data_IF_387309569147
#
_entry.id   IF_387309569147
#
_cell.length_a   1.000
_cell.length_b   1.000
_cell.length_c   1.000
_cell.angle_alpha   90.00
_cell.angle_beta   90.00
_cell.angle_gamma   90.00
#
_symmetry.space_group_name_H-M   'P 1'
#
loop_
_entity.id
_entity.type
_entity.pdbx_description
1 polymer ?
#
# COMPACT_ATOMS: atom_id res chain seq x y z
N UNK A 1 -20.13 -22.58 -6.64
CA UNK A 1 -19.29 -21.61 -6.53
C UNK A 1 -20.49 -20.78 -6.49
N UNK A 2 -21.09 -20.30 -5.28
CA UNK A 2 -22.37 -19.32 -5.15
C UNK A 2 -21.63 -18.19 -5.84
N UNK A 3 -22.22 -18.04 -7.20
CA UNK A 3 -22.11 -17.00 -8.10
C UNK A 3 -23.25 -15.66 -7.65
N UNK A 4 -24.30 -15.88 -6.99
CA UNK A 4 -25.08 -14.67 -6.11
C UNK A 4 -24.24 -14.73 -4.78
N UNK A 5 -24.71 -13.28 -4.96
CA UNK A 5 -24.40 -12.58 -2.89
C UNK A 5 -25.27 -13.49 -2.35
N UNK A 6 -25.03 -14.16 -0.98
CA UNK A 6 -26.23 -14.58 -0.44
C UNK A 6 -25.70 -14.25 1.13
N UNK A 7 -26.26 -13.40 1.52
CA UNK A 7 -26.08 -12.79 3.12
C UNK A 7 -26.12 -13.66 3.96
N UNK A 8 -25.15 -14.08 4.32
CA UNK A 8 -25.52 -15.20 5.70
C UNK A 8 -24.38 -14.26 7.36
N UNK A 9 -25.16 -14.33 8.59
CA UNK A 9 -25.44 -13.80 9.52
C UNK A 9 -23.23 -13.63 9.92
N UNK A 10 -22.32 -13.09 10.66
CA UNK A 10 -21.11 -12.98 10.83
C UNK A 10 -20.49 -12.80 9.49
N UNK A 11 -20.85 -13.10 8.01
CA UNK A 11 -20.09 -12.95 6.92
C UNK A 11 -20.18 -11.64 6.51
N UNK A 12 -21.15 -10.91 5.64
CA UNK A 12 -21.68 -9.62 5.39
C UNK A 12 -22.34 -8.98 6.18
N UNK A 13 -23.42 -9.77 7.16
CA UNK A 13 -24.02 -8.80 7.50
C UNK A 13 -23.77 -8.46 9.29
N UNK A 14 -23.47 -6.95 8.78
CA UNK A 14 -23.16 -6.04 9.96
C UNK A 14 -24.50 -5.26 10.74
N UNK A 15 -24.43 -4.49 11.72
CA UNK A 15 -25.25 -3.71 12.64
C UNK A 15 -24.98 -2.75 12.11
N UNK A 16 -25.81 -1.85 11.67
CA UNK A 16 -25.67 -0.52 11.43
C UNK A 16 -25.79 0.35 12.68
N UNK A 17 -25.70 1.77 12.54
CA UNK A 17 -25.91 2.83 13.72
C UNK A 17 -26.93 2.83 14.05
N UNK A 18 -28.47 2.11 13.68
CA UNK A 18 -30.09 1.65 14.28
C UNK A 18 -30.12 0.78 14.42
N UNK A 19 -29.10 -0.04 14.99
CA UNK A 19 -29.24 -1.51 15.23
C UNK A 19 -29.57 -2.75 14.17
N UNK A 20 -30.05 -2.11 13.48
CA UNK A 20 -30.50 -2.89 12.02
C UNK A 20 -29.37 -3.57 11.09
N UNK A 21 -29.62 -5.32 11.00
CA UNK A 21 -29.06 -6.00 10.03
C UNK A 21 -28.75 -5.21 8.50
N UNK A 22 -27.43 -4.74 8.18
CA UNK A 22 -27.69 -4.65 6.90
C UNK A 22 -26.41 -5.14 6.21
N UNK A 23 -26.29 -5.32 4.56
CA UNK A 23 -25.15 -6.20 4.18
C UNK A 23 -24.09 -5.11 4.24
N UNK A 24 -23.02 -5.48 4.65
CA UNK A 24 -21.76 -4.46 4.47
C UNK A 24 -21.23 -4.30 2.86
N UNK A 25 -21.21 -5.08 2.22
CA UNK A 25 -21.23 -4.85 0.85
C UNK A 25 -22.62 -4.05 0.27
N UNK A 26 -23.52 -3.36 1.17
CA UNK A 26 -24.80 -2.83 0.49
C UNK A 26 -25.89 -3.40 -0.88
N UNK A 27 -25.81 -4.86 -0.41
CA UNK A 27 -26.91 -5.58 -1.21
C UNK A 27 -28.02 -5.54 -0.67
N UNK A 28 -29.00 -5.63 -1.03
CA UNK A 28 -29.30 -5.22 -2.67
C UNK A 28 -28.62 -4.10 -3.47
N UNK A 29 -28.05 -4.41 -4.55
CA UNK A 29 -27.49 -3.85 -5.05
C UNK A 29 -28.64 -2.38 -6.50
N UNK A 30 -28.82 -1.36 -6.04
CA UNK A 30 -29.21 -0.93 -7.34
C UNK A 30 -29.90 -1.66 -8.84
N UNK A 31 -30.97 -2.01 -9.43
CA UNK A 31 -31.39 -2.59 -10.70
C UNK A 31 -31.94 -2.14 -11.15
N UNK A 32 -31.72 -2.31 -12.35
CA UNK A 32 -31.65 -1.70 -13.67
C UNK A 32 -31.91 -2.07 -15.21
N UNK A 33 -33.20 -1.70 -15.90
CA UNK A 33 -33.42 -2.77 -16.98
C UNK A 33 -32.09 -2.07 -18.19
N UNK A 34 -31.80 -1.15 -18.51
CA UNK A 34 -30.30 -0.78 -19.03
C UNK A 34 -29.12 0.16 -18.25
N UNK A 35 -28.31 0.02 -19.13
CA UNK A 35 -27.17 1.33 -19.00
C UNK A 35 -27.26 2.05 -18.69
N UNK A 36 -27.15 3.55 -17.37
CA UNK A 36 -27.68 4.58 -17.73
C UNK A 36 -26.36 5.89 -17.29
N UNK A 37 -26.21 6.78 -17.46
CA UNK A 37 -25.91 8.07 -17.12
C UNK A 37 -26.74 8.82 -16.42
N UNK A 38 -26.95 9.44 -14.72
CA UNK A 38 -27.10 10.74 -14.91
C UNK A 38 -26.66 12.06 -14.86
N UNK A 39 -27.35 13.11 -15.17
CA UNK A 39 -26.78 14.72 -15.06
C UNK A 39 -25.52 14.93 -14.24
N UNK A 40 -25.85 14.18 -13.16
CA UNK A 40 -24.66 14.11 -12.16
C UNK A 40 -22.98 13.24 -12.57
N UNK A 41 -23.15 12.87 -13.46
CA UNK A 41 -22.35 11.78 -14.32
C UNK A 41 -21.94 10.57 -13.37
N UNK A 42 -23.20 9.92 -12.42
CA UNK A 42 -23.24 8.79 -12.12
C UNK A 42 -23.80 7.79 -12.94
N UNK A 43 -22.48 6.50 -12.81
CA UNK A 43 -23.32 5.93 -13.96
C UNK A 43 -23.11 4.65 -13.32
N UNK A 44 -24.35 3.90 -14.13
CA UNK A 44 -24.88 2.40 -13.26
C UNK A 44 -24.76 1.66 -14.67
N UNK A 45 -24.62 0.52 -14.88
CA UNK A 45 -25.01 -0.93 -15.40
C UNK A 45 -26.50 -1.14 -15.31
N UNK A 46 -26.72 -1.86 -16.70
CA UNK A 46 -27.87 -3.08 -16.65
C UNK A 46 -27.74 -3.86 -15.63
N UNK A 47 -28.67 -4.30 -14.85
CA UNK A 47 -28.39 -4.79 -13.44
C UNK A 47 -30.40 -5.32 -13.28
N UNK A 48 -30.42 -6.67 -14.12
CA UNK A 48 -31.49 -7.66 -13.58
C UNK A 48 -31.58 -7.94 -12.02
N UNK A 49 -30.28 -7.81 -11.51
CA UNK A 49 -30.83 -9.04 -10.12
C UNK A 49 -29.52 -8.02 -9.26
N UNK A 50 -30.49 -7.64 -8.23
CA UNK A 50 -29.91 -6.82 -7.06
C UNK A 50 -28.89 -7.42 -6.12
N UNK A 51 -28.44 -8.75 -6.48
CA UNK A 51 -27.17 -9.60 -5.56
C UNK A 51 -26.35 -10.18 -6.62
N UNK A 52 -26.28 -9.75 -7.83
CA UNK A 52 -25.04 -9.94 -8.69
C UNK A 52 -24.49 -8.55 -8.79
N UNK A 53 -22.94 -9.04 -8.78
CA UNK A 53 -22.12 -7.47 -8.97
C UNK A 53 -22.66 -6.83 -10.20
N UNK A 54 -22.01 -5.94 -10.64
CA UNK A 54 -21.41 -5.58 -12.29
C UNK A 54 -20.65 -6.09 -12.99
N UNK A 55 -20.72 -7.00 -13.30
CA UNK A 55 -19.92 -8.35 -14.40
C UNK A 55 -19.77 -7.68 -15.38
N UNK A 56 -18.00 -7.65 -15.31
CA UNK A 56 -17.54 -7.32 -17.15
C UNK A 56 -17.76 -8.52 -17.78
N UNK A 57 -18.12 -8.83 -18.89
CA UNK A 57 -18.23 -9.99 -19.95
C UNK A 57 -16.82 -10.78 -20.27
N UNK A 58 -16.56 -10.12 -20.85
CA UNK A 58 -14.58 -10.67 -20.99
C UNK A 58 -14.25 -10.91 -20.39
N UNK A 59 -13.91 -10.50 -18.98
CA UNK A 59 -13.18 -10.38 -17.06
C UNK A 59 -13.79 -11.88 -16.93
N UNK A 60 -15.49 -12.44 -17.00
CA UNK A 60 -15.91 -13.28 -16.92
C UNK A 60 -15.62 -14.67 -17.39
N UNK A 61 -15.46 -14.63 -18.71
CA UNK A 61 -15.35 -15.77 -20.06
C UNK A 61 -13.79 -15.95 -19.30
N UNK A 62 -12.82 -15.12 -19.39
CA UNK A 62 -11.67 -15.44 -19.56
C UNK A 62 -10.96 -15.68 -17.61
N UNK A 63 -11.48 -15.21 -16.73
CA UNK A 63 -11.35 -15.34 -15.03
C UNK A 63 -12.29 -16.47 -14.67
N UNK A 64 -13.09 -16.42 -15.41
CA UNK A 64 -14.35 -17.67 -14.88
C UNK A 64 -14.68 -17.05 -13.11
N UNK A 65 -14.57 -16.18 -12.64
CA UNK A 65 -14.80 -15.56 -11.53
C UNK A 65 -15.62 -14.40 -11.37
N UNK A 66 -16.32 -14.58 -10.39
CA UNK A 66 -17.65 -13.06 -10.23
C UNK A 66 -16.50 -11.47 -9.86
N UNK A 67 -16.64 -11.13 -10.62
CA UNK A 67 -15.96 -9.49 -10.76
C UNK A 67 -16.97 -8.53 -10.71
N UNK A 68 -16.25 -7.02 -10.35
CA UNK A 68 -17.13 -5.88 -9.86
C UNK A 68 -16.64 -4.93 -10.75
N UNK A 69 -16.70 -4.88 -11.70
CA UNK A 69 -16.47 -3.53 -13.08
C UNK A 69 -17.27 -2.21 -12.61
N UNK A 70 -16.42 -1.27 -12.47
CA UNK A 70 -17.26 -0.10 -11.98
C UNK A 70 -16.79 1.01 -13.05
N UNK A 71 -17.28 1.80 -13.67
CA UNK A 71 -17.01 3.19 -14.47
C UNK A 71 -17.10 4.05 -13.68
N UNK A 72 -16.05 5.26 -13.91
CA UNK A 72 -15.68 6.10 -12.99
C UNK A 72 -15.82 7.06 -13.94
N UNK A 73 -17.03 8.05 -13.96
CA UNK A 73 -17.23 9.36 -14.56
C UNK A 73 -17.61 10.24 -13.30
N UNK A 74 -17.74 10.35 -12.11
CA UNK A 74 -17.37 11.19 -11.38
C UNK A 74 -16.12 11.28 -10.70
N UNK A 75 -15.85 13.28 -10.54
CA UNK A 75 -14.97 13.03 -10.09
C UNK A 75 -14.48 12.88 -8.48
N UNK A 76 -15.11 13.07 -8.17
CA UNK A 76 -15.29 12.60 -6.47
C UNK A 76 -14.86 10.79 -6.09
N UNK A 77 -15.45 10.74 -6.88
CA UNK A 77 -15.29 8.84 -6.67
C UNK A 77 -14.62 8.47 -7.76
N UNK A 78 -13.80 8.83 -8.65
CA UNK A 78 -12.39 9.08 -9.11
C UNK A 78 -11.40 9.17 -8.34
N UNK A 79 -11.70 10.55 -7.22
CA UNK A 79 -10.87 10.94 -6.03
C UNK A 79 -10.52 10.10 -4.84
N UNK A 80 -11.61 9.25 -4.64
CA UNK A 80 -11.88 8.45 -3.83
C UNK A 80 -11.34 7.49 -3.88
N UNK A 81 -11.20 6.58 -5.41
CA UNK A 81 -10.08 5.32 -5.30
C UNK A 81 -9.17 5.87 -5.72
N UNK A 82 -8.97 6.63 -6.33
CA UNK A 82 -7.30 7.31 -6.18
C UNK A 82 -6.65 7.14 -5.30
N UNK A 83 -7.11 8.03 -4.15
CA UNK A 83 -6.79 8.23 -2.98
C UNK A 83 -6.42 6.46 -2.10
N UNK A 84 -7.80 5.83 -2.50
CA UNK A 84 -7.95 3.98 -1.70
C UNK A 84 -6.31 3.66 -2.36
N UNK A 85 -6.58 3.33 -3.85
CA UNK A 85 -5.76 2.87 -4.34
C UNK A 85 -4.24 2.69 -4.22
N UNK A 86 -3.99 4.36 -3.98
CA UNK A 86 -2.70 5.22 -3.82
C UNK A 86 -2.36 4.80 -2.24
N UNK A 87 -3.17 4.63 -1.55
CA UNK A 87 -2.80 4.32 -0.37
C UNK A 87 -2.34 3.12 0.11
N UNK A 88 -2.62 1.92 -0.75
CA UNK A 88 -2.57 0.68 -1.29
C UNK A 88 -1.31 0.45 -1.13
N UNK A 89 -1.61 0.96 -2.43
CA UNK A 89 0.27 1.03 -3.44
C UNK A 89 1.65 1.77 -2.54
N UNK A 90 0.99 2.37 -1.95
CA UNK A 90 2.14 3.35 -1.30
C UNK A 90 2.13 2.64 0.42
N UNK A 91 1.27 1.49 0.34
CA UNK A 91 1.42 1.24 2.18
C UNK A 91 2.76 0.59 2.30
N UNK A 92 3.51 1.34 3.29
CA UNK A 92 4.79 1.06 3.71
C UNK A 92 4.68 -0.82 4.20
N UNK A 93 6.20 -1.28 3.56
CA UNK A 93 6.38 -1.98 3.90
C UNK A 93 6.28 -2.72 5.46
N UNK A 94 5.36 -3.80 5.67
CA UNK A 94 5.49 -4.03 6.95
C UNK A 94 6.22 -4.00 8.31
N UNK A 95 6.63 -4.31 9.38
CA UNK A 95 7.29 -4.57 9.95
C UNK A 95 7.86 -5.98 9.79
N UNK A 96 9.07 -6.09 9.49
CA UNK A 96 9.73 -7.63 9.26
C UNK A 96 9.74 -8.67 10.56
N UNK A 97 8.75 -9.24 10.65
CA UNK A 97 8.44 -10.17 11.83
C UNK A 97 9.68 -10.69 12.25
N UNK A 98 10.39 -11.13 11.34
CA UNK A 98 11.89 -12.02 11.48
C UNK A 98 13.06 -11.56 11.95
N UNK A 99 13.36 -10.00 12.01
CA UNK A 99 14.51 -9.20 12.37
C UNK A 99 14.89 -9.80 13.51
N UNK A 100 14.45 -10.10 14.70
CA UNK A 100 15.00 -10.90 15.78
C UNK A 100 15.67 -11.92 15.32
N UNK A 101 15.12 -13.11 14.31
CA UNK A 101 15.82 -13.98 14.16
C UNK A 101 16.96 -14.07 13.78
N UNK A 102 17.17 -13.43 12.27
CA UNK A 102 18.15 -12.71 11.74
C UNK A 102 19.40 -12.62 12.63
N UNK A 103 18.65 -11.64 13.53
CA UNK A 103 20.06 -10.42 14.12
C UNK A 103 20.89 -11.76 14.95
N UNK A 104 19.20 -12.62 16.06
CA UNK A 104 20.44 -13.78 16.61
C UNK A 104 21.18 -14.63 15.55
N UNK A 105 20.93 -15.03 14.35
CA UNK A 105 21.44 -15.83 13.93
C UNK A 105 23.09 -15.15 13.66
N UNK A 106 23.01 -13.75 13.18
CA UNK A 106 23.63 -13.02 12.38
C UNK A 106 25.13 -12.96 13.58
N UNK A 107 24.54 -12.72 15.10
CA UNK A 107 25.26 -12.76 16.50
C UNK A 107 25.73 -13.68 16.30
N UNK A 108 24.76 -15.44 16.50
CA UNK A 108 25.57 -16.98 16.77
C UNK A 108 26.97 -16.63 15.89
N UNK A 109 26.63 -16.54 13.94
CA UNK A 109 27.69 -16.39 13.38
C UNK A 109 28.70 -15.68 13.85
N UNK A 110 28.47 -14.28 14.05
CA UNK A 110 29.77 -13.62 15.28
C UNK A 110 30.70 -14.15 16.05
N UNK A 111 29.88 -14.86 17.12
CA UNK A 111 31.03 -15.85 18.00
C UNK A 111 31.69 -16.93 17.44
N UNK A 112 31.00 -17.46 16.48
CA UNK A 112 31.46 -18.82 16.05
C UNK A 112 33.21 -18.43 14.82
N UNK A 113 32.94 -16.85 14.65
CA UNK A 113 34.03 -16.38 13.75
C UNK A 113 34.67 -15.44 14.07
N UNK A 114 35.65 -15.56 15.20
CA UNK A 114 36.35 -14.38 15.63
C UNK A 114 37.33 -14.19 15.06
N UNK A 115 37.57 -12.72 14.43
CA UNK A 115 39.11 -12.20 13.98
C UNK A 115 40.23 -12.16 14.39
N UNK A 116 40.99 -12.64 14.48
CA UNK A 116 42.45 -12.62 15.88
C UNK A 116 42.78 -11.49 15.39
N UNK A 117 42.68 -10.94 14.22
CA UNK A 117 43.83 -9.59 14.00
C UNK A 117 42.69 -8.04 15.16
N UNK A 118 41.68 -8.62 15.70
CA UNK A 118 40.57 -7.43 16.01
C UNK A 118 40.53 -7.32 17.70
N UNK A 119 41.50 -8.81 18.34
CA UNK A 119 41.17 -9.54 19.72
C UNK A 119 41.09 -8.64 20.65
N UNK A 120 42.46 -7.19 20.36
CA UNK A 120 43.24 -6.42 21.25
C UNK A 120 42.28 -4.87 21.15
N UNK A 121 41.37 -5.42 20.45
CA UNK A 121 40.52 -4.10 20.37
C UNK A 121 39.31 -4.35 20.12
N UNK A 122 38.28 -3.93 21.40
CA UNK A 122 36.60 -4.01 21.58
C UNK A 122 36.07 -3.27 20.70
N UNK A 123 36.79 -1.92 20.13
CA UNK A 123 36.09 -0.97 19.44
C UNK A 123 36.01 -1.88 18.07
N UNK A 124 37.01 -2.57 17.40
CA UNK A 124 36.71 -2.94 15.78
C UNK A 124 35.89 -4.21 16.48
N UNK A 125 35.95 -5.02 17.01
CA UNK A 125 35.24 -6.75 17.31
C UNK A 125 33.56 -5.99 17.47
N UNK A 126 33.40 -4.79 18.12
CA UNK A 126 31.79 -4.18 18.02
C UNK A 126 31.28 -3.83 16.52
N UNK A 127 32.49 -2.82 16.34
CA UNK A 127 32.52 -2.24 14.65
C UNK A 127 32.02 -3.61 13.66
N UNK A 128 32.81 -4.70 13.75
CA UNK A 128 32.43 -5.94 12.93
C UNK A 128 30.97 -6.58 13.23
N UNK A 129 30.88 -6.83 14.33
CA UNK A 129 29.85 -7.02 14.74
C UNK A 129 28.36 -6.53 14.64
N UNK A 130 28.33 -4.96 14.47
CA UNK A 130 27.22 -4.15 13.57
C UNK A 130 27.20 -4.35 12.22
N UNK A 131 28.37 -4.39 11.61
CA UNK A 131 28.34 -4.49 10.35
C UNK A 131 27.91 -5.76 9.65
N UNK A 132 28.10 -7.01 10.55
CA UNK A 132 27.93 -8.15 10.24
C UNK A 132 26.48 -8.37 10.08
N UNK A 133 26.04 -7.96 11.32
CA UNK A 133 24.00 -8.28 11.72
C UNK A 133 23.40 -7.04 10.49
N UNK A 134 23.91 -5.61 10.11
CA UNK A 134 23.49 -4.94 8.89
C UNK A 134 23.46 -6.06 7.46
N UNK A 135 24.57 -6.48 7.71
CA UNK A 135 24.38 -7.06 6.24
C UNK A 135 23.75 -8.11 6.38
N UNK A 136 23.74 -8.72 7.65
CA UNK A 136 22.46 -10.18 7.61
C UNK A 136 21.08 -9.24 7.41
N UNK A 137 20.45 -8.12 7.94
CA UNK A 137 19.55 -8.15 7.83
C UNK A 137 19.34 -7.59 6.24
N UNK A 138 20.41 -6.74 5.40
CA UNK A 138 20.34 -6.50 4.28
C UNK A 138 19.70 -7.71 3.22
N UNK A 139 20.68 -8.80 3.65
CA UNK A 139 20.54 -10.03 2.76
C UNK A 139 19.34 -10.45 2.43
N UNK A 140 19.04 -10.73 4.30
CA UNK A 140 17.24 -11.24 4.57
C UNK A 140 16.27 -10.48 4.45
N UNK A 141 16.30 -8.95 3.46
CA UNK A 141 15.20 -7.97 3.55
C UNK A 141 14.87 -8.54 2.56
N UNK A 142 13.11 -8.72 2.56
CA UNK A 142 11.86 -9.25 1.75
C UNK A 142 11.87 -7.81 0.80
N UNK A 143 11.93 -8.01 -0.64
CA UNK A 143 11.42 -6.88 -1.30
C UNK A 143 10.14 -7.50 -2.09
N UNK A 144 9.05 -6.61 -2.39
CA UNK A 144 8.18 -7.06 -2.98
C UNK A 144 8.65 -7.59 -4.39
N UNK A 145 8.05 -8.59 -4.87
CA UNK A 145 8.38 -9.06 -6.35
C UNK A 145 8.10 -8.41 -7.39
N UNK A 146 7.07 -7.44 -7.62
CA UNK A 146 7.15 -6.34 -8.98
C UNK A 146 8.18 -5.19 -8.49
N UNK A 147 8.70 -4.89 -7.61
CA UNK A 147 9.95 -3.90 -6.88
C UNK A 147 11.12 -4.49 -8.17
N UNK A 148 11.40 -5.89 -7.54
CA UNK A 148 12.58 -6.64 -8.28
C UNK A 148 12.13 -6.72 -10.19
N UNK A 149 11.38 -6.91 -10.37
CA UNK A 149 11.11 -6.99 -11.73
C UNK A 149 11.62 -5.51 -12.65
N UNK A 150 10.67 -4.71 -11.62
CA UNK A 150 10.99 -2.97 -12.04
C UNK A 150 11.82 -2.41 -12.09
N UNK A 151 12.91 -2.54 -11.33
CA UNK A 151 14.55 -2.85 -11.07
C UNK A 151 15.02 -4.00 -12.41
N UNK A 152 14.81 -4.81 -12.63
CA UNK A 152 15.38 -6.01 -13.63
C UNK A 152 15.25 -5.42 -15.33
N UNK A 153 14.10 -5.24 -15.27
CA UNK A 153 13.17 -4.25 -16.44
C UNK A 153 13.95 -2.72 -16.60
N UNK A 154 14.21 -2.11 -16.02
CA UNK A 154 15.27 -0.67 -16.14
C UNK A 154 14.17 0.48 -15.95
N UNK A 155 12.90 -0.25 -15.39
CA UNK A 155 11.69 0.28 -15.14
C UNK A 155 11.76 1.90 -14.05
N UNK A 156 12.67 1.59 -13.14
CA UNK A 156 12.81 2.65 -11.86
C UNK A 156 11.99 2.30 -10.63
N UNK A 157 11.91 2.88 -9.97
CA UNK A 157 10.57 3.34 -8.80
C UNK A 157 10.06 4.10 -8.71
N UNK A 158 9.82 5.47 -9.79
CA UNK A 158 9.19 6.59 -9.73
C UNK A 158 8.25 6.45 -10.69
N UNK A 159 7.19 6.66 -10.26
CA UNK A 159 6.18 6.59 -11.29
C UNK A 159 5.64 8.64 -11.66
N UNK A 160 6.31 9.44 -12.17
CA UNK A 160 6.02 10.94 -12.36
C UNK A 160 5.91 10.77 -13.62
N UNK A 161 4.75 12.02 -13.66
CA UNK A 161 4.05 12.54 -14.65
C UNK A 161 5.05 14.15 -14.80
N UNK A 162 5.66 14.37 -14.33
CA UNK A 162 6.42 15.92 -13.98
C UNK A 162 7.86 15.00 -13.31
N UNK A 163 8.72 16.50 -13.57
CA UNK A 163 10.36 16.13 -13.21
C UNK A 163 9.77 17.22 -11.73
N UNK A 164 10.18 16.32 -10.92
CA UNK A 164 10.66 17.53 -9.35
C UNK A 164 11.44 18.10 -9.40
N UNK A 165 11.98 18.95 -8.82
CA UNK A 165 13.09 19.31 -7.67
C UNK A 165 13.37 19.09 -6.08
N UNK A 166 14.39 18.18 -6.30
CA UNK A 166 14.27 18.49 -4.22
C UNK A 166 14.45 19.62 -3.65
N UNK A 167 13.67 19.76 -2.61
CA UNK A 167 13.84 21.16 -1.90
C UNK A 167 14.30 20.95 -0.11
N UNK A 168 15.67 21.07 -0.39
CA UNK A 168 15.53 20.76 1.33
C UNK A 168 15.54 21.53 2.12
N UNK A 169 14.66 20.91 3.00
CA UNK A 169 13.51 21.89 3.67
C UNK A 169 14.40 22.23 4.67
N UNK A 170 15.61 22.11 5.62
CA UNK A 170 16.21 22.57 5.83
C UNK A 170 17.13 23.83 5.85
N UNK A 171 17.69 23.96 4.45
CA UNK A 171 18.40 25.07 3.49
C UNK A 171 17.44 25.86 3.51
N UNK A 172 16.36 25.59 2.67
CA UNK A 172 15.09 26.30 2.50
C UNK A 172 14.72 27.31 3.52
N UNK A 173 14.36 26.73 5.08
CA UNK A 173 14.30 27.02 6.22
C UNK A 173 15.26 28.25 6.83
N UNK A 174 16.46 27.49 6.42
CA UNK A 174 17.92 28.14 6.52
C UNK A 174 17.93 30.02 6.08
N UNK A 175 17.35 30.05 4.68
CA UNK A 175 17.38 30.76 3.81
C UNK A 175 16.65 31.32 4.04
N UNK A 176 15.42 31.10 4.10
CA UNK A 176 14.12 31.99 4.72
C UNK A 176 14.81 32.64 6.20
N UNK A 177 15.27 32.29 6.75
CA UNK A 177 15.36 33.32 7.94
C UNK A 177 16.56 33.96 8.07
N UNK A 178 17.69 33.70 6.96
CA UNK A 178 18.11 35.08 6.72
C UNK A 178 17.58 36.02 6.06
N UNK A 179 16.94 35.72 5.15
CA UNK A 179 16.34 36.68 4.51
C UNK A 179 14.70 37.69 5.21
N UNK A 180 14.29 36.53 6.03
CA UNK A 180 13.50 37.01 6.82
C UNK A 180 13.52 36.59 8.32
N UNK A 181 14.48 37.64 9.11
CA UNK A 181 14.96 37.15 10.42
C UNK A 181 13.46 37.38 11.36
N UNK A 182 12.49 37.83 11.42
CA UNK A 182 10.92 37.93 12.27
C UNK A 182 10.23 37.11 12.38
N UNK A 183 11.00 35.37 10.97
CA UNK A 183 9.82 34.85 10.89
C UNK A 183 11.28 33.25 11.94
N UNK A 184 11.76 33.55 12.61
CA UNK A 184 13.19 32.57 13.32
C UNK A 184 12.17 32.53 14.59
N UNK A 185 11.21 33.21 15.18
CA UNK A 185 11.26 33.60 16.56
C UNK A 185 9.43 32.64 16.56
N UNK A 186 8.68 32.18 15.90
CA UNK A 186 7.61 31.56 15.88
C UNK A 186 7.63 30.20 15.95
N UNK A 187 8.29 29.28 15.91
CA UNK A 187 7.93 27.79 16.31
C UNK A 187 8.24 27.73 17.41
N UNK A 188 6.60 27.39 17.97
CA UNK A 188 6.29 26.72 19.37
C UNK A 188 5.41 25.55 18.62
#
# INVERSE_FOLDING_TARGET
MEQVHACKPRRCLVYDRHNQLVCKRRAPFQVSDNDFVTDTGLWGPKRLHGYINSWVPSILLNARCNNDGKFLTSGADTKNITFYVTSYAAKKQGKNYNVSAVMADGYAYHLEHPKPEYIDSVWDQQRLLLFRLVHSINREQEIAGLMVISYLMGWGDVFRSHTYSPIYWGSFMSALYIAFPQLSGRVR
#
